data_IF_713409304450
#
_entry.id   IF_713409304450
#
_cell.length_a   1.000
_cell.length_b   1.000
_cell.length_c   1.000
_cell.angle_alpha   90.00
_cell.angle_beta   90.00
_cell.angle_gamma   90.00
#
_symmetry.space_group_name_H-M   'P 1'
#
loop_
_entity.id
_entity.type
_entity.pdbx_description
1 polymer ?
#
# COMPACT_ATOMS: atom_id res chain seq x y z
N UNK A 1 -22.25 7.61 -8.26
CA UNK A 1 -21.57 7.86 -9.23
C UNK A 1 -21.87 8.49 -10.41
N UNK A 2 -20.99 9.50 -10.33
CA UNK A 2 -21.17 11.21 -10.92
C UNK A 2 -20.23 11.73 -10.70
N UNK A 3 -18.76 11.67 -10.63
CA UNK A 3 -17.48 12.41 -11.34
C UNK A 3 -17.34 11.53 -12.63
N UNK A 4 -17.90 12.13 -13.67
CA UNK A 4 -17.94 11.58 -14.87
C UNK A 4 -16.45 11.51 -15.29
N UNK A 5 -16.20 10.93 -16.64
CA UNK A 5 -15.29 10.41 -17.39
C UNK A 5 -14.34 11.50 -17.25
N UNK A 6 -12.87 11.38 -16.52
CA UNK A 6 -11.93 12.05 -16.55
C UNK A 6 -10.87 11.55 -17.47
N UNK A 7 -11.27 12.47 -18.79
CA UNK A 7 -10.88 11.81 -20.19
C UNK A 7 -9.44 12.98 -20.53
N UNK A 8 -9.37 13.89 -19.69
CA UNK A 8 -8.35 14.89 -19.52
C UNK A 8 -7.02 14.58 -18.69
N UNK A 9 -7.09 13.66 -17.52
CA UNK A 9 -6.06 13.62 -16.64
C UNK A 9 -5.34 12.32 -17.30
N UNK A 10 -3.96 12.71 -17.68
CA UNK A 10 -2.71 11.81 -18.27
C UNK A 10 -2.38 10.51 -17.32
N UNK A 11 -3.04 10.64 -15.86
CA UNK A 11 -2.95 9.70 -14.91
C UNK A 11 -3.88 8.67 -15.57
N UNK A 12 -5.08 8.64 -16.31
CA UNK A 12 -5.90 8.19 -16.24
C UNK A 12 -5.66 6.87 -17.59
N UNK A 13 -4.43 7.57 -18.26
CA UNK A 13 -4.07 6.68 -19.55
C UNK A 13 -2.94 5.64 -19.75
N UNK A 14 -2.57 5.72 -18.31
CA UNK A 14 -0.84 5.01 -17.79
C UNK A 14 -1.69 4.41 -16.35
N UNK A 15 -2.26 2.97 -16.56
CA UNK A 15 -2.46 2.20 -15.24
C UNK A 15 -1.42 1.65 -14.99
N UNK A 16 -0.15 1.54 -15.52
CA UNK A 16 1.03 0.67 -15.37
C UNK A 16 1.60 1.26 -14.01
N UNK A 17 2.00 2.51 -13.73
CA UNK A 17 2.26 3.15 -12.18
C UNK A 17 2.01 2.37 -11.30
N UNK A 18 0.24 1.86 -11.04
CA UNK A 18 -0.31 1.70 -9.72
C UNK A 18 -0.07 -0.04 -9.38
N UNK A 19 0.67 -0.43 -10.53
CA UNK A 19 0.80 -2.04 -10.48
C UNK A 19 2.24 -2.50 -10.04
N UNK A 20 3.57 -1.14 -9.99
CA UNK A 20 5.03 -1.42 -9.42
C UNK A 20 4.85 -2.42 -7.99
N UNK A 21 3.83 -0.99 -7.33
CA UNK A 21 4.39 -1.48 -5.89
C UNK A 21 3.52 -2.71 -5.72
N UNK A 22 2.71 -3.00 -5.94
CA UNK A 22 2.26 -4.85 -5.30
C UNK A 22 3.14 -5.44 -6.09
N UNK A 23 3.22 -5.07 -7.53
CA UNK A 23 4.16 -6.64 -8.17
C UNK A 23 5.28 -6.82 -7.25
N UNK A 24 5.83 -5.92 -6.99
CA UNK A 24 7.30 -5.54 -6.21
C UNK A 24 7.16 -6.80 -4.65
N UNK A 25 6.05 -6.49 -3.89
CA UNK A 25 5.52 -6.98 -3.01
C UNK A 25 5.46 -8.54 -3.40
N UNK A 26 4.51 -9.07 -3.88
CA UNK A 26 4.17 -10.23 -4.38
C UNK A 26 5.30 -10.90 -4.88
N UNK A 27 6.46 -10.34 -5.83
CA UNK A 27 7.79 -10.54 -6.38
C UNK A 27 8.76 -11.16 -4.90
N UNK A 28 8.75 -9.89 -3.96
CA UNK A 28 9.51 -10.54 -2.53
C UNK A 28 8.72 -11.86 -1.67
N UNK A 29 7.42 -12.14 -1.98
CA UNK A 29 6.24 -13.21 -1.48
C UNK A 29 6.37 -13.77 -2.06
N UNK A 30 7.14 -14.08 -3.38
CA UNK A 30 7.38 -15.74 -4.32
C UNK A 30 8.90 -16.04 -3.52
N UNK A 31 9.84 -14.97 -3.93
CA UNK A 31 11.27 -15.68 -4.52
C UNK A 31 12.01 -15.02 -3.00
N UNK A 32 11.69 -14.49 -1.51
CA UNK A 32 12.66 -13.81 -1.10
C UNK A 32 11.94 -15.14 0.46
N UNK A 33 12.71 -15.06 1.48
CA UNK A 33 14.23 -15.65 1.55
C UNK A 33 14.50 -16.49 0.46
N UNK A 34 13.95 -17.66 0.44
CA UNK A 34 14.08 -18.53 -1.20
C UNK A 34 12.85 -18.25 -2.00
N UNK A 35 12.87 -19.11 -3.16
CA UNK A 35 11.78 -19.39 -3.86
C UNK A 35 11.09 -20.78 -3.38
N UNK A 36 9.90 -20.62 -2.80
CA UNK A 36 8.76 -21.63 -2.33
C UNK A 36 7.79 -22.04 -3.55
N UNK A 37 7.49 -23.25 -4.00
CA UNK A 37 6.42 -23.32 -4.77
C UNK A 37 4.96 -22.99 -4.96
N UNK A 38 4.79 -23.11 -3.25
CA UNK A 38 3.50 -22.69 -2.98
C UNK A 38 3.19 -20.72 -2.98
N UNK A 39 4.27 -20.47 -2.76
CA UNK A 39 4.23 -18.78 -2.71
C UNK A 39 4.67 -18.19 -4.42
N UNK A 40 4.71 -19.19 -5.25
CA UNK A 40 5.20 -19.01 -6.48
C UNK A 40 3.92 -19.01 -7.14
N UNK A 41 3.16 -20.36 -6.84
CA UNK A 41 1.77 -20.53 -7.06
C UNK A 41 0.47 -19.23 -7.14
N UNK A 42 0.60 -18.98 -5.60
CA UNK A 42 -0.37 -17.84 -4.98
C UNK A 42 -0.17 -16.72 -5.85
N UNK A 43 1.41 -16.28 -5.89
CA UNK A 43 1.91 -15.24 -6.58
C UNK A 43 1.49 -14.68 -8.00
N UNK A 44 1.53 -15.87 -8.62
CA UNK A 44 1.87 -16.12 -9.98
C UNK A 44 0.07 -15.76 -10.85
N UNK A 45 -0.71 -16.76 -9.57
CA UNK A 45 -2.24 -16.23 -9.62
C UNK A 45 -2.86 -15.00 -9.53
N UNK A 46 -2.11 -14.07 -8.43
CA UNK A 46 -2.92 -13.04 -8.19
C UNK A 46 -2.10 -11.78 -9.13
N UNK A 47 -0.92 -12.14 -9.29
CA UNK A 47 -0.25 -11.04 -10.72
C UNK A 47 -0.85 -11.65 -12.05
N UNK A 48 -1.67 -12.51 -12.35
CA UNK A 48 -2.58 -13.41 -13.37
C UNK A 48 -3.78 -12.45 -13.21
N UNK A 49 -4.24 -12.41 -12.50
CA UNK A 49 -5.59 -11.95 -11.94
C UNK A 49 -5.59 -10.18 -11.69
N UNK A 50 -4.21 -9.20 -11.85
CA UNK A 50 -3.92 -7.80 -11.94
C UNK A 50 -4.13 -7.72 -13.51
N UNK A 51 -3.41 -8.43 -14.23
CA UNK A 51 -3.40 -8.71 -15.24
C UNK A 51 -5.13 -8.51 -16.15
N UNK A 52 -5.99 -9.53 -15.59
CA UNK A 52 -7.00 -9.56 -16.11
C UNK A 52 -7.77 -8.42 -15.79
N UNK A 53 -7.85 -8.05 -14.16
CA UNK A 53 -8.53 -6.69 -13.58
C UNK A 53 -7.84 -5.65 -14.90
N UNK A 54 -6.53 -5.81 -15.32
CA UNK A 54 -6.22 -4.57 -16.11
C UNK A 54 -6.54 -4.25 -16.89
N UNK A 55 -6.75 -5.66 -18.06
CA UNK A 55 -7.44 -5.41 -19.53
C UNK A 55 -8.97 -5.17 -19.26
N UNK A 56 -9.85 -5.45 -18.50
CA UNK A 56 -10.94 -5.49 -18.05
C UNK A 56 -11.80 -4.23 -17.58
N UNK A 57 -10.38 -3.22 -17.31
CA UNK A 57 -10.54 -1.95 -17.15
C UNK A 57 -10.56 -0.74 -17.87
N UNK A 58 -9.69 -1.35 -18.67
CA UNK A 58 -9.49 -0.76 -20.22
C UNK A 58 -10.56 -0.81 -21.27
N UNK A 59 -11.41 -2.02 -21.19
CA UNK A 59 -12.46 -2.45 -22.28
C UNK A 59 -13.72 -1.94 -21.58
N UNK A 60 -13.89 -1.83 -20.56
CA UNK A 60 -14.76 -1.30 -19.56
C UNK A 60 -14.29 0.55 -19.28
N UNK A 61 -13.65 1.02 -20.09
CA UNK A 61 -12.95 2.45 -20.25
C UNK A 61 -13.45 2.95 -18.39
N UNK A 62 -13.29 1.98 -17.33
CA UNK A 62 -13.44 2.04 -15.92
C UNK A 62 -11.93 3.01 -15.44
N UNK A 63 -11.39 2.88 -16.06
CA UNK A 63 -9.45 3.84 -15.76
C UNK A 63 -10.50 5.68 -15.84
N UNK A 64 -11.09 6.10 -16.11
CA UNK A 64 -11.57 7.06 -16.65
C UNK A 64 -12.13 8.31 -15.66
N UNK A 65 -13.11 6.81 -14.76
CA UNK A 65 -13.45 7.18 -13.07
C UNK A 65 -13.02 7.51 -12.03
N UNK A 66 -13.00 8.30 -11.41
CA UNK A 66 -12.05 8.73 -10.33
C UNK A 66 -12.31 8.20 -8.96
N UNK A 67 -13.75 8.01 -8.62
CA UNK A 67 -14.03 6.92 -7.83
C UNK A 67 -13.56 5.12 -8.00
N UNK A 68 -13.71 4.52 -8.78
CA UNK A 68 -12.98 3.94 -9.55
C UNK A 68 -11.69 3.70 -9.75
N UNK A 69 -11.12 4.32 -9.80
CA UNK A 69 -9.18 4.71 -9.90
C UNK A 69 -8.85 4.87 -7.88
N UNK A 70 -9.75 5.70 -7.56
CA UNK A 70 -9.45 6.03 -5.98
C UNK A 70 -9.23 4.23 -5.20
N UNK A 71 -10.25 3.65 -5.84
CA UNK A 71 -11.15 2.54 -4.99
C UNK A 71 -9.71 1.17 -5.81
N UNK A 72 -9.55 1.32 -6.69
CA UNK A 72 -8.21 0.24 -7.24
C UNK A 72 -6.81 0.62 -6.71
N UNK A 73 -6.99 2.17 -5.97
CA UNK A 73 -5.27 2.56 -5.93
C UNK A 73 -5.32 1.71 -4.62
N UNK A 74 -6.72 2.00 -3.52
CA UNK A 74 -6.70 1.23 -1.94
C UNK A 74 -6.73 -0.28 -1.76
N UNK A 75 -7.18 -0.18 -3.00
CA UNK A 75 -6.91 -2.05 -2.93
C UNK A 75 -5.73 -2.64 -3.58
N UNK A 76 -4.79 -2.10 -4.45
CA UNK A 76 -3.33 -2.54 -4.73
C UNK A 76 -2.49 -1.96 -3.65
N UNK A 77 -2.60 -0.58 -2.29
CA UNK A 77 -2.14 -0.68 -1.41
C UNK A 77 -2.23 -1.75 -0.24
N UNK A 78 -3.58 -1.88 -0.48
CA UNK A 78 -4.09 -3.24 0.49
C UNK A 78 -3.42 -4.65 0.52
N UNK A 79 -3.56 -4.79 -0.72
CA UNK A 79 -2.56 -5.67 -1.57
C UNK A 79 -1.00 -6.06 -1.24
N UNK A 80 -0.50 -5.16 -1.46
CA UNK A 80 0.97 -4.57 -1.02
C UNK A 80 1.33 -5.18 0.79
N UNK A 81 0.13 -4.53 1.09
CA UNK A 81 0.74 -4.34 2.47
C UNK A 81 0.49 -6.00 3.45
N UNK A 82 -0.35 -6.93 2.72
CA UNK A 82 -0.69 -8.14 3.02
C UNK A 82 0.22 -9.46 2.09
N UNK A 83 1.06 -9.13 1.14
CA UNK A 83 2.19 -9.32 0.39
C UNK A 83 3.51 -9.23 1.65
N UNK A 84 3.39 -8.04 1.87
CA UNK A 84 4.53 -7.59 2.73
C UNK A 84 4.71 -8.38 4.29
N UNK A 85 3.73 -8.19 4.51
CA UNK A 85 3.13 -8.52 6.16
C UNK A 85 3.72 -10.62 5.89
N UNK A 86 3.14 -10.94 4.89
CA UNK A 86 3.30 -12.50 4.16
C UNK A 86 5.24 -12.82 4.15
N UNK A 87 5.15 -11.69 3.25
CA UNK A 87 6.89 -11.79 3.06
C UNK A 87 8.10 -11.65 4.14
N UNK A 88 7.39 -10.93 5.71
CA UNK A 88 7.91 -10.72 6.71
C UNK A 88 7.91 -11.85 7.61
N UNK A 89 6.60 -12.89 7.50
CA UNK A 89 6.55 -14.23 7.66
C UNK A 89 7.88 -15.14 7.75
N UNK A 90 7.87 -15.17 6.63
CA UNK A 90 8.83 -16.13 5.15
C UNK A 90 10.16 -15.20 5.50
N UNK A 91 10.61 -14.55 5.92
CA UNK A 91 11.65 -13.83 6.73
C UNK A 91 12.38 -14.23 8.24
N UNK A 92 11.74 -15.05 8.50
CA UNK A 92 11.60 -15.25 9.85
C UNK A 92 10.54 -14.11 11.42
N UNK A 93 10.33 -13.59 10.22
CA UNK A 93 9.55 -12.77 11.28
C UNK A 93 8.64 -13.39 12.50
N UNK A 94 8.12 -14.75 11.93
CA UNK A 94 6.96 -15.46 12.36
C UNK A 94 5.41 -15.33 12.27
N UNK A 95 4.52 -15.94 12.54
CA UNK A 95 3.13 -15.63 12.44
C UNK A 95 2.31 -14.62 13.43
N UNK A 96 3.17 -14.71 14.44
CA UNK A 96 2.77 -13.92 15.13
C UNK A 96 2.78 -12.33 15.55
N UNK A 97 4.29 -12.32 14.95
CA UNK A 97 4.36 -10.65 14.31
C UNK A 97 3.12 -10.19 13.22
N UNK A 98 3.42 -11.14 12.30
CA UNK A 98 2.76 -10.73 11.36
C UNK A 98 1.18 -10.26 11.00
N UNK A 99 0.69 -11.21 12.24
CA UNK A 99 -1.01 -11.08 12.73
C UNK A 99 -0.78 -9.79 13.46
N UNK A 100 -0.06 -9.21 14.14
CA UNK A 100 -0.03 -8.36 14.72
C UNK A 100 0.40 -6.93 13.21
N UNK A 101 0.56 -7.02 12.55
CA UNK A 101 0.85 -6.39 11.49
C UNK A 101 -0.87 -6.35 10.43
N UNK A 102 -1.01 -7.10 10.49
CA UNK A 102 -2.31 -7.56 9.54
C UNK A 102 -3.65 -6.58 10.28
N UNK A 103 -3.33 -7.08 12.01
CA UNK A 103 -4.15 -5.91 12.75
C UNK A 103 -4.23 -4.87 13.06
N UNK A 104 -2.99 -4.23 12.83
CA UNK A 104 -2.48 -2.73 12.40
C UNK A 104 -2.74 -1.94 11.27
N UNK A 105 -3.12 -3.21 10.58
CA UNK A 105 -3.67 -2.66 8.86
C UNK A 105 -5.10 -2.14 8.51
N UNK A 106 -5.65 -3.32 9.79
CA UNK A 106 -7.30 -3.21 9.52
C UNK A 106 -7.72 -2.06 10.38
N UNK A 107 -6.92 -1.93 11.89
CA UNK A 107 -7.33 -0.43 12.46
C UNK A 107 -7.16 0.81 11.59
N UNK A 108 -5.25 0.86 10.90
CA UNK A 108 -5.02 2.05 10.20
C UNK A 108 -6.33 2.11 9.04
N UNK A 109 -6.93 0.95 8.53
CA UNK A 109 -8.05 1.40 7.48
C UNK A 109 -9.63 1.78 8.29
N UNK A 110 -9.50 1.11 9.13
CA UNK A 110 -10.74 1.83 10.22
C UNK A 110 -11.03 3.28 10.56
N UNK A 111 -9.49 3.48 11.05
CA UNK A 111 -9.07 4.29 11.56
C UNK A 111 -9.67 6.06 10.19
N UNK A 112 -8.41 5.55 9.26
CA UNK A 112 -8.61 6.06 8.31
C UNK A 112 -10.11 6.79 7.64
N UNK A 113 -10.81 5.65 7.62
CA UNK A 113 -12.33 5.61 6.73
C UNK A 113 -13.16 6.20 8.09
N UNK A 114 -13.27 6.01 9.10
CA UNK A 114 -14.24 7.08 10.34
C UNK A 114 -13.29 8.53 10.37
N UNK A 115 -12.22 8.77 10.42
CA UNK A 115 -11.90 9.74 10.76
C UNK A 115 -11.26 10.51 9.66
N UNK A 116 -11.49 10.65 8.55
CA UNK A 116 -10.50 10.88 7.16
C UNK A 116 -10.42 12.21 7.16
N UNK A 117 -10.70 13.27 7.70
CA UNK A 117 -10.56 14.62 8.12
C UNK A 117 -9.11 15.10 8.87
N UNK A 118 -9.36 14.39 10.19
CA UNK A 118 -8.64 14.18 11.39
C UNK A 118 -7.39 14.01 11.10
N UNK A 119 -7.00 12.80 9.44
CA UNK A 119 -6.22 12.04 9.76
C UNK A 119 -5.33 13.13 8.21
N UNK A 120 -6.44 13.56 7.38
CA UNK A 120 -5.78 14.67 6.52
C UNK A 120 -4.88 15.92 6.98
N UNK A 121 -5.72 16.17 8.04
CA UNK A 121 -5.20 17.55 8.51
C UNK A 121 -4.35 17.43 9.45
N UNK A 122 -4.46 16.39 10.15
CA UNK A 122 -3.06 15.93 11.17
C UNK A 122 -2.02 15.98 9.68
N UNK A 123 -1.75 15.53 8.83
CA UNK A 123 -0.68 14.69 8.01
C UNK A 123 -0.25 16.65 6.99
N UNK A 124 -1.34 17.41 6.88
CA UNK A 124 -0.69 18.20 6.27
C UNK A 124 -0.45 19.63 7.32
N UNK A 125 -1.16 19.77 8.60
CA UNK A 125 -0.92 20.68 9.46
C UNK A 125 -0.95 19.29 10.94
N UNK A 126 0.90 19.11 11.23
CA UNK A 126 0.63 18.47 12.48
C UNK A 126 0.68 19.13 14.14
N UNK A 127 -0.52 19.02 14.21
CA UNK A 127 -0.69 19.66 15.87
C UNK A 127 -0.28 18.46 16.87
N UNK A 128 -0.49 17.48 16.91
CA UNK A 128 -0.49 16.25 17.66
C UNK A 128 0.88 15.85 17.38
N UNK A 129 1.70 15.03 18.94
CA UNK A 129 3.00 14.60 18.63
C UNK A 129 2.72 13.45 17.51
N UNK A 130 1.84 12.74 17.15
CA UNK A 130 1.29 11.39 16.42
C UNK A 130 1.76 12.27 14.74
N UNK A 131 0.74 13.15 14.43
CA UNK A 131 1.45 14.00 13.29
C UNK A 131 2.54 14.77 12.98
N UNK A 132 3.06 15.03 13.95
CA UNK A 132 4.50 15.97 14.08
C UNK A 132 5.59 14.10 13.64
N UNK A 133 5.25 13.06 13.84
CA UNK A 133 6.49 12.19 13.77
C UNK A 133 5.78 11.68 12.65
N UNK A 134 4.84 11.78 11.93
CA UNK A 134 3.99 11.12 10.58
C UNK A 134 5.12 12.23 9.25
N UNK A 135 5.24 13.11 9.94
CA UNK A 135 5.53 14.49 8.78
C UNK A 135 6.80 14.28 9.07
N UNK A 136 7.11 14.17 9.95
CA UNK A 136 9.31 13.96 10.23
C UNK A 136 9.69 12.71 9.48
N UNK A 137 8.71 11.16 9.10
CA UNK A 137 8.92 10.40 8.67
C UNK A 137 9.02 10.17 7.56
N UNK A 138 7.96 10.99 6.69
CA UNK A 138 7.56 11.22 5.56
C UNK A 138 8.86 12.24 4.90
N UNK A 139 9.59 13.38 5.67
CA UNK A 139 10.60 14.30 5.42
C UNK A 139 12.23 13.42 5.09
N UNK A 140 12.07 12.46 6.22
CA UNK A 140 13.32 10.85 6.12
C UNK A 140 13.08 10.22 5.07
N UNK A 141 12.25 10.19 3.79
CA UNK A 141 11.93 9.15 2.98
C UNK A 141 13.51 8.47 2.14
N UNK A 142 14.21 9.78 1.82
CA UNK A 142 15.80 9.23 0.98
C UNK A 142 16.47 8.70 2.09
N UNK A 143 16.51 9.45 3.04
CA UNK A 143 17.16 9.10 4.31
C UNK A 143 17.14 7.30 5.25
N UNK A 144 15.97 7.69 5.45
CA UNK A 144 15.22 6.34 6.02
C UNK A 144 15.41 5.27 4.86
N UNK A 145 15.46 5.15 3.65
CA UNK A 145 15.61 4.06 2.49
C UNK A 145 17.24 3.93 2.62
N UNK A 146 17.96 4.65 2.72
CA UNK A 146 19.41 4.46 2.86
C UNK A 146 19.70 4.03 4.46
N UNK A 147 19.08 4.21 5.30
CA UNK A 147 19.19 3.52 6.55
C UNK A 147 18.69 2.16 6.27
N UNK A 148 17.37 1.78 6.22
CA UNK A 148 16.93 0.77 5.76
C UNK A 148 17.85 -0.59 5.16
N UNK A 149 18.27 0.40 3.66
CA UNK A 149 19.78 -0.65 2.57
C UNK A 149 20.81 -0.81 3.61
N UNK A 150 21.28 0.19 4.51
CA UNK A 150 22.18 -0.41 5.00
C UNK A 150 22.36 -1.04 6.44
N UNK A 151 21.23 -0.88 6.66
CA UNK A 151 20.95 -1.87 8.20
C UNK A 151 20.61 -3.61 7.28
N UNK A 152 19.70 -3.58 6.23
CA UNK A 152 19.42 -4.60 5.60
C UNK A 152 20.99 -5.08 5.37
N UNK A 153 22.32 -4.82 5.12
CA UNK A 153 23.26 -4.95 4.18
C UNK A 153 24.29 -5.34 5.69
N UNK A 154 24.20 -4.71 7.23
CA UNK A 154 24.79 -4.86 7.96
C UNK A 154 24.50 -6.02 9.29
N UNK A 155 23.17 -6.87 9.04
CA UNK A 155 22.67 -7.62 9.16
C UNK A 155 22.13 -7.84 10.50
N UNK A 156 21.68 -6.82 10.35
CA UNK A 156 19.73 -6.72 11.04
C UNK A 156 19.28 -7.42 10.32
N UNK A 157 18.62 -8.45 11.39
CA UNK A 157 17.67 -9.48 10.70
C UNK A 157 16.39 -8.97 9.34
N UNK A 158 16.04 -9.61 8.58
CA UNK A 158 15.70 -8.61 7.51
C UNK A 158 13.67 -8.87 7.74
N UNK A 159 13.23 -9.15 8.65
CA UNK A 159 12.04 -9.42 9.24
C UNK A 159 11.78 -8.01 9.70
N UNK A 160 12.91 -7.86 10.53
CA UNK A 160 12.67 -6.26 11.45
C UNK A 160 12.92 -5.14 10.51
N UNK A 161 13.70 -5.03 9.45
CA UNK A 161 13.83 -3.92 8.54
C UNK A 161 12.39 -4.55 7.96
N UNK A 162 11.83 -4.98 7.29
CA UNK A 162 10.83 -4.93 6.56
C UNK A 162 9.39 -4.95 7.42
N UNK A 163 9.45 -5.17 8.37
CA UNK A 163 8.56 -4.72 9.87
C UNK A 163 8.81 -3.30 9.91
N UNK A 164 9.60 -2.34 10.02
CA UNK A 164 9.80 -1.15 10.21
C UNK A 164 9.14 -0.49 8.78
N UNK A 165 9.59 -0.87 7.34
CA UNK A 165 8.80 -0.55 6.35
C UNK A 165 7.30 -0.57 6.33
N UNK A 166 7.03 -1.64 6.61
CA UNK A 166 5.32 -1.95 6.92
C UNK A 166 5.12 -0.55 7.46
N UNK A 167 5.31 -0.52 8.89
CA UNK A 167 4.89 0.27 9.49
C UNK A 167 4.71 1.73 9.05
N UNK A 168 6.03 2.10 8.42
CA UNK A 168 6.07 3.58 7.64
C UNK A 168 4.84 3.37 6.41
N UNK A 169 4.84 2.33 6.00
CA UNK A 169 3.69 1.91 4.48
C UNK A 169 2.41 2.05 4.93
N UNK A 170 2.28 2.06 6.55
CA UNK A 170 0.70 2.02 7.16
C UNK A 170 0.04 3.34 6.84
N UNK A 171 1.22 4.78 6.76
CA UNK A 171 0.80 6.10 6.99
C UNK A 171 0.28 6.23 5.52
N UNK A 172 0.89 5.74 4.41
CA UNK A 172 0.41 6.04 2.70
C UNK A 172 -0.62 5.00 3.10
N UNK A 173 -1.22 3.89 3.30
CA UNK A 173 -2.30 3.54 3.63
C UNK A 173 -3.82 4.17 4.30
N UNK A 174 -3.25 4.98 5.08
CA UNK A 174 -4.20 5.86 6.04
C UNK A 174 -4.47 7.05 5.25
N UNK A 175 -3.33 7.63 4.75
CA UNK A 175 -3.59 9.03 3.74
C UNK A 175 -4.69 8.64 2.52
N UNK A 176 -4.29 7.10 1.37
CA UNK A 176 -4.88 6.87 0.99
C UNK A 176 -6.56 6.57 0.85
N UNK A 177 -6.75 5.65 1.76
CA UNK A 177 -8.25 5.72 2.37
C UNK A 177 -8.71 6.70 2.86
N UNK A 178 -8.28 7.34 3.45
CA UNK A 178 -8.86 8.67 4.19
C UNK A 178 -9.35 9.86 2.76
N UNK A 179 -8.23 10.23 2.01
CA UNK A 179 -8.83 10.52 0.91
C UNK A 179 -9.50 10.04 -0.15
N UNK A 180 -9.67 8.69 -0.16
CA UNK A 180 -10.81 8.04 -0.97
C UNK A 180 -11.91 8.61 -0.30
N UNK A 181 -12.33 7.76 1.02
CA UNK A 181 -13.35 8.65 1.61
C UNK A 181 -13.80 9.61 1.58
N UNK A 182 -12.73 10.75 1.69
CA UNK A 182 -13.83 12.16 1.03
C UNK A 182 -14.01 12.35 -0.06
N UNK A 183 -13.95 11.75 -1.74
CA UNK A 183 -14.00 11.61 -2.64
C UNK A 183 -15.69 11.13 -2.95
N UNK A 184 -15.53 9.78 -2.15
CA UNK A 184 -17.15 9.45 -1.80
C UNK A 184 -17.55 10.14 -1.66
N UNK A 185 -17.20 10.71 -0.20
CA UNK A 185 -18.57 11.95 0.41
C UNK A 185 -19.07 13.11 -0.49
N UNK A 186 -17.86 13.30 -1.28
CA UNK A 186 -18.10 14.40 -2.27
C UNK A 186 -19.03 14.18 -3.29
N UNK A 187 -19.28 12.78 -3.35
CA UNK A 187 -20.19 12.41 -4.69
C UNK A 187 -21.70 12.17 -4.27
N UNK A 188 -21.87 11.77 -3.23
CA UNK A 188 -23.17 11.63 -2.30
C UNK A 188 -23.87 12.71 -1.93
#
# INVERSE_FOLDING_TARGET
MNLGAYREDPLADNIIYLWILPSLAILGFMFYPEAEPIAVVIGSAVIFLMIVLSILMKIKKWHYYLGFRGLVTVIYLDLTSVFMALTIIRAGGGIVISSILLVMLILTIFIAFRFPNFVLTEANEPRTKIGKVIVSFAYLGSAAATAIGYWSVNGFGASLVLTIVFVLFLIVIALAHASFRLTLKRSE
#
